data_IF_081408675515
#
_entry.id   IF_081408675515
#
_cell.length_a   1.000
_cell.length_b   1.000
_cell.length_c   1.000
_cell.angle_alpha   90.00
_cell.angle_beta   90.00
_cell.angle_gamma   90.00
#
_symmetry.space_group_name_H-M   'P 1'
#
loop_
_entity.id
_entity.type
_entity.pdbx_description
1 polymer ?
#
# COMPACT_ATOMS: atom_id res chain seq x y z
N UNK A 1 -23.53 -25.35 -3.85
CA UNK A 1 -23.55 -24.12 -3.75
C UNK A 1 -23.82 -23.97 -2.24
N UNK A 2 -21.93 -23.48 -1.80
CA UNK A 2 -21.41 -23.44 -0.39
C UNK A 2 -21.71 -21.58 -0.28
N UNK A 3 -22.21 -21.34 0.35
CA UNK A 3 -21.69 -19.45 0.56
C UNK A 3 -20.95 -19.54 1.47
N UNK A 4 -19.91 -18.63 1.22
CA UNK A 4 -18.75 -17.86 1.76
C UNK A 4 -19.58 -17.40 2.55
N UNK A 5 -19.90 -17.29 4.17
CA UNK A 5 -20.25 -16.15 4.62
C UNK A 5 -18.65 -15.90 5.13
N UNK A 6 -18.75 -14.41 4.36
CA UNK A 6 -17.61 -13.28 5.01
C UNK A 6 -17.86 -13.23 6.69
N UNK A 7 -16.82 -13.86 6.87
CA UNK A 7 -16.65 -13.26 8.33
C UNK A 7 -16.00 -11.94 8.77
N UNK A 8 -17.58 -11.43 9.32
CA UNK A 8 -17.24 -9.93 9.58
C UNK A 8 -15.90 -10.04 10.33
N UNK A 9 -15.05 -9.69 9.83
CA UNK A 9 -13.68 -9.25 10.99
C UNK A 9 -14.29 -8.50 12.18
N UNK A 10 -13.80 -8.82 13.79
CA UNK A 10 -13.93 -8.01 14.69
C UNK A 10 -14.04 -6.90 14.72
N UNK A 11 -14.99 -5.95 14.98
CA UNK A 11 -14.55 -4.74 15.31
C UNK A 11 -13.69 -4.63 16.32
N UNK A 12 -12.26 -3.86 15.97
CA UNK A 12 -11.09 -3.41 17.15
C UNK A 12 -12.16 -2.87 18.17
N UNK A 13 -11.79 -2.73 19.40
CA UNK A 13 -12.53 -2.30 20.91
C UNK A 13 -11.05 -1.61 21.60
N UNK A 14 -11.11 -0.76 22.19
CA UNK A 14 -10.49 -0.40 23.70
C UNK A 14 -10.21 -1.49 24.69
N UNK A 15 -9.15 -2.29 24.97
CA UNK A 15 -9.73 -3.09 26.93
C UNK A 15 -9.84 -2.37 27.07
N UNK A 16 -11.34 -2.72 28.13
CA UNK A 16 -11.70 -2.33 29.60
C UNK A 16 -10.92 -2.29 30.36
N UNK A 17 -10.94 -0.85 30.94
CA UNK A 17 -10.07 0.26 31.92
C UNK A 17 -9.09 0.90 31.52
N UNK A 18 -9.27 0.88 29.91
CA UNK A 18 -7.87 1.64 29.45
C UNK A 18 -9.03 3.36 29.35
N UNK A 19 -8.17 4.46 29.35
CA UNK A 19 -8.79 5.74 29.58
C UNK A 19 -7.72 6.21 28.58
N UNK A 20 -8.47 7.06 27.41
CA UNK A 20 -7.75 8.02 26.46
C UNK A 20 -7.66 9.41 26.71
N UNK A 21 -6.95 10.13 27.03
CA UNK A 21 -6.42 11.59 27.28
C UNK A 21 -6.59 12.59 26.35
N UNK A 22 -5.40 12.03 25.71
CA UNK A 22 -5.21 12.31 24.54
C UNK A 22 -5.53 11.67 22.88
N UNK A 23 -5.06 12.56 21.84
CA UNK A 23 -4.87 11.69 20.47
C UNK A 23 -3.64 12.58 19.57
N UNK A 24 -2.75 11.38 19.14
CA UNK A 24 -1.56 12.07 18.26
C UNK A 24 -1.88 11.56 16.96
N UNK A 25 -1.53 12.34 16.04
CA UNK A 25 -1.34 11.34 14.29
C UNK A 25 0.38 11.66 14.13
N UNK A 26 0.87 10.68 13.77
CA UNK A 26 2.45 10.65 13.10
C UNK A 26 1.97 9.97 11.61
N UNK A 27 2.77 10.30 10.63
CA UNK A 27 3.42 12.08 10.50
C UNK A 27 2.26 12.76 11.04
N UNK A 28 2.58 14.26 11.40
CA UNK A 28 1.31 15.11 11.53
C UNK A 28 1.62 15.75 10.30
N UNK A 29 1.95 15.78 9.46
CA UNK A 29 2.09 16.17 7.72
C UNK A 29 2.03 15.29 6.75
N UNK A 30 1.75 14.87 6.02
CA UNK A 30 1.59 14.57 4.37
C UNK A 30 1.70 15.29 3.51
N UNK A 31 2.73 14.97 2.89
CA UNK A 31 3.10 15.35 1.54
C UNK A 31 3.38 14.21 0.49
N UNK A 32 1.92 14.70 -0.73
CA UNK A 32 1.78 13.62 -2.08
C UNK A 32 2.49 14.34 -3.28
N UNK A 33 3.28 13.93 -3.90
CA UNK A 33 3.72 14.43 -5.02
C UNK A 33 3.56 13.95 -6.71
N UNK A 34 2.58 13.00 -6.65
CA UNK A 34 2.39 12.49 -7.64
C UNK A 34 1.20 11.42 -7.57
N UNK A 35 0.02 10.52 -8.39
CA UNK A 35 -0.66 10.26 -8.46
C UNK A 35 -0.76 9.08 -7.54
N UNK A 36 0.49 8.40 -7.75
CA UNK A 36 0.56 7.29 -6.73
C UNK A 36 1.51 7.15 -5.70
N UNK A 37 1.65 8.40 -4.77
CA UNK A 37 2.17 8.39 -3.65
C UNK A 37 1.20 8.21 -2.07
N UNK A 38 1.39 7.87 -1.76
CA UNK A 38 0.53 7.42 -0.37
C UNK A 38 1.32 7.44 0.88
N UNK A 39 1.37 8.02 1.98
CA UNK A 39 1.10 7.99 3.42
C UNK A 39 0.15 6.94 4.32
N UNK A 40 1.19 6.20 5.15
CA UNK A 40 0.30 5.61 6.32
C UNK A 40 0.27 6.35 7.20
N UNK A 41 -0.52 6.91 8.34
CA UNK A 41 -0.98 7.80 9.32
C UNK A 41 -1.13 6.39 10.40
N UNK A 42 -0.89 6.86 10.98
CA UNK A 42 -0.88 5.90 12.60
C UNK A 42 -1.49 6.57 13.93
N UNK A 43 -2.36 6.82 14.63
CA UNK A 43 -3.27 7.48 15.33
C UNK A 43 -3.31 6.94 16.66
N UNK A 44 -2.35 7.62 17.28
CA UNK A 44 -2.50 7.03 19.03
C UNK A 44 -2.90 7.59 19.54
N UNK A 45 -3.20 7.23 20.66
CA UNK A 45 -3.87 7.80 21.99
C UNK A 45 -3.04 7.31 23.10
N UNK A 46 -3.15 8.24 23.49
CA UNK A 46 -2.20 8.50 24.84
C UNK A 46 -3.29 8.21 26.09
N UNK A 47 -2.82 7.08 26.83
CA UNK A 47 -3.58 6.93 28.52
C UNK A 47 -3.40 7.62 28.95
N UNK A 48 -3.65 7.54 30.45
CA UNK A 48 -4.10 7.96 31.38
C UNK A 48 -2.87 7.65 32.20
N UNK A 49 -2.45 6.23 32.06
CA UNK A 49 -1.11 5.42 32.71
C UNK A 49 -0.18 6.17 32.41
N UNK A 50 0.19 6.98 30.97
CA UNK A 50 1.22 7.80 30.48
C UNK A 50 1.22 6.33 29.25
N UNK A 51 0.55 5.44 28.97
CA UNK A 51 1.25 4.62 27.68
C UNK A 51 0.24 4.86 26.33
N UNK A 52 0.29 3.74 25.38
CA UNK A 52 0.52 4.14 24.26
C UNK A 52 -0.57 3.39 23.67
N UNK A 53 -1.81 3.44 23.04
CA UNK A 53 -2.45 2.41 21.97
C UNK A 53 -2.51 3.25 20.69
N UNK A 54 -2.61 1.75 20.03
CA UNK A 54 -2.89 2.27 18.37
C UNK A 54 -4.86 2.25 18.29
N UNK A 55 -4.87 3.77 17.50
CA UNK A 55 -6.63 3.31 17.79
C UNK A 55 -6.53 4.09 16.11
N UNK A 56 -5.92 3.45 15.14
CA UNK A 56 -5.98 4.19 13.67
C UNK A 56 -7.19 3.64 13.32
N UNK A 57 -7.50 2.46 13.44
CA UNK A 57 -8.90 1.47 12.90
C UNK A 57 -9.87 2.20 13.78
N UNK A 58 -10.14 2.33 14.72
CA UNK A 58 -10.69 2.80 15.90
C UNK A 58 -11.36 4.15 15.88
N UNK A 59 -10.45 5.28 15.31
CA UNK A 59 -10.75 6.57 15.00
C UNK A 59 -11.54 6.80 13.79
N UNK A 60 -12.40 7.56 13.88
CA UNK A 60 -13.32 7.97 12.66
C UNK A 60 -12.70 8.88 11.88
N UNK A 61 -12.39 9.16 10.99
CA UNK A 61 -11.73 10.28 10.07
C UNK A 61 -12.74 11.03 9.07
N UNK A 62 -12.38 11.87 9.59
CA UNK A 62 -13.05 13.26 8.06
C UNK A 62 -12.47 13.65 7.44
N UNK A 63 -12.55 13.81 6.28
CA UNK A 63 -11.83 14.81 4.88
C UNK A 63 -12.38 14.74 4.46
N UNK A 64 -13.09 16.45 4.43
CA UNK A 64 -14.30 16.55 3.41
C UNK A 64 -13.60 17.29 2.41
N UNK A 65 -12.64 16.99 2.08
CA UNK A 65 -11.96 18.26 0.32
C UNK A 65 -11.98 17.02 -0.79
N UNK A 66 -11.12 17.10 -1.55
CA UNK A 66 -10.94 16.33 -2.92
C UNK A 66 -9.58 16.01 -3.41
N UNK A 67 -8.51 16.28 -2.39
CA UNK A 67 -6.57 16.57 -2.49
C UNK A 67 -6.55 14.79 -1.90
N UNK A 68 -7.05 14.54 -0.64
CA UNK A 68 -6.82 12.60 -1.00
C UNK A 68 -7.79 12.10 -0.51
N UNK A 69 -7.71 10.92 -0.47
CA UNK A 69 -8.76 9.50 -0.28
C UNK A 69 -7.89 9.12 1.25
N UNK A 70 -8.43 8.84 1.98
CA UNK A 70 -8.29 8.52 3.33
C UNK A 70 -8.96 6.74 3.80
N UNK A 71 -7.96 5.88 3.75
CA UNK A 71 -8.77 4.47 3.96
C UNK A 71 -9.24 4.49 5.55
N UNK A 72 -10.04 3.47 6.31
CA UNK A 72 -10.01 3.05 7.57
C UNK A 72 -8.71 2.76 8.30
N UNK A 73 -7.95 2.27 7.72
CA UNK A 73 -6.78 2.02 8.40
C UNK A 73 -5.81 2.98 8.31
N UNK A 74 -6.10 4.00 7.88
CA UNK A 74 -5.25 5.27 8.03
C UNK A 74 -4.38 5.54 6.52
N UNK A 75 -4.28 4.59 5.54
CA UNK A 75 -3.48 5.00 4.63
C UNK A 75 -4.35 6.18 3.74
N UNK A 76 -3.51 7.44 3.84
CA UNK A 76 -3.40 8.48 2.65
C UNK A 76 -3.04 8.41 1.43
N UNK A 77 -4.00 8.64 0.35
CA UNK A 77 -3.36 8.40 -1.35
C UNK A 77 -3.68 9.71 -2.08
N UNK A 78 -3.24 10.59 -2.66
CA UNK A 78 -3.26 11.24 -3.57
C UNK A 78 -4.32 11.01 -4.54
N UNK A 79 -5.44 12.16 -4.86
CA UNK A 79 -6.49 12.22 -5.85
C UNK A 79 -6.45 13.32 -6.44
N UNK A 80 -5.97 14.83 -6.14
CA UNK A 80 -6.06 15.67 -7.27
C UNK A 80 -4.90 16.82 -5.84
N UNK A 81 -4.20 17.44 -7.09
CA UNK A 81 -3.86 18.92 -6.08
C UNK A 81 -4.44 19.90 -5.59
N UNK A 82 -3.86 20.37 -4.30
CA UNK A 82 -4.70 20.86 -3.22
C UNK A 82 -4.08 20.74 -1.97
N UNK A 83 -4.66 20.98 -1.04
CA UNK A 83 -4.34 20.64 0.27
C UNK A 83 -5.78 20.71 1.27
N UNK A 84 -5.61 19.94 1.80
CA UNK A 84 -6.86 19.19 2.56
C UNK A 84 -6.49 19.35 4.27
N UNK A 85 -7.23 19.05 5.69
CA UNK A 85 -7.27 18.78 6.58
C UNK A 85 -7.38 17.65 6.67
N UNK A 86 -7.20 16.62 7.27
CA UNK A 86 -7.97 15.16 8.20
C UNK A 86 -8.28 15.66 9.24
N UNK A 87 -9.19 14.93 9.85
CA UNK A 87 -9.28 15.27 11.04
C UNK A 87 -10.15 13.69 11.58
N UNK A 88 -9.42 13.14 12.84
CA UNK A 88 -9.73 11.90 13.61
C UNK A 88 -9.77 12.13 14.51
N UNK A 89 -11.20 11.27 14.64
CA UNK A 89 -12.21 11.43 16.30
C UNK A 89 -12.21 10.49 16.95
N UNK A 90 -11.90 10.41 18.44
CA UNK A 90 -12.16 9.10 19.51
C UNK A 90 -12.27 9.49 20.63
N UNK A 91 -13.25 8.75 21.10
CA UNK A 91 -13.91 9.83 22.69
C UNK A 91 -14.09 10.88 23.24
N UNK A 92 -14.60 11.63 21.76
CA UNK A 92 -14.43 13.24 22.31
C UNK A 92 -13.03 13.63 21.87
N UNK A 93 -12.34 13.17 21.66
CA UNK A 93 -11.43 14.07 21.16
C UNK A 93 -10.92 13.75 20.19
N UNK A 94 -10.04 14.93 19.45
CA UNK A 94 -9.95 15.32 18.18
C UNK A 94 -7.97 15.17 18.10
N UNK A 95 -7.28 14.45 16.98
CA UNK A 95 -6.20 15.38 16.68
C UNK A 95 -6.15 15.34 14.62
N UNK A 96 -5.49 16.05 13.88
CA UNK A 96 -5.49 16.36 12.62
C UNK A 96 -4.41 16.79 11.92
N UNK A 97 -4.27 16.30 11.13
CA UNK A 97 -2.90 15.89 9.73
C UNK A 97 -3.27 17.18 8.87
N UNK A 98 -2.16 18.03 8.34
CA UNK A 98 -2.35 18.71 7.23
C UNK A 98 -1.96 17.84 5.95
N UNK A 99 -2.70 18.02 4.86
CA UNK A 99 -2.59 17.06 3.48
C UNK A 99 -1.89 18.11 2.11
N UNK A 100 -0.63 18.17 1.74
CA UNK A 100 -0.79 18.61 0.78
C UNK A 100 -0.39 17.76 -0.79
N UNK A 101 -1.08 18.03 -1.64
CA UNK A 101 -1.26 17.48 -3.05
C UNK A 101 -0.37 17.97 -3.84
N UNK A 102 0.38 17.42 -4.68
CA UNK A 102 0.92 18.21 -6.13
C UNK A 102 1.21 16.71 -7.12
N UNK A 103 1.27 17.61 -8.43
CA UNK A 103 1.57 16.42 -9.57
C UNK A 103 0.61 15.36 -9.92
N UNK A 104 -0.37 15.53 -9.40
CA UNK A 104 -1.60 14.30 -9.63
C UNK A 104 -1.93 14.30 -11.35
N UNK A 105 -1.52 15.10 -11.79
CA UNK A 105 -1.63 15.40 -13.28
C UNK A 105 -0.27 15.20 -14.03
N UNK A 106 0.69 15.51 -13.75
CA UNK A 106 1.88 15.51 -14.15
C UNK A 106 2.32 13.88 -14.54
N UNK A 107 2.93 13.64 -15.51
CA UNK A 107 3.51 12.40 -15.99
C UNK A 107 4.29 12.25 -15.04
N UNK A 108 4.29 10.61 -14.38
CA UNK A 108 4.83 9.94 -13.09
C UNK A 108 5.96 9.17 -13.74
N UNK A 109 7.86 9.24 -13.83
CA UNK A 109 8.49 8.24 -14.10
C UNK A 109 8.68 7.30 -13.14
N UNK A 110 8.11 5.88 -13.50
CA UNK A 110 7.60 4.64 -12.61
C UNK A 110 8.87 3.91 -12.52
N UNK A 111 9.36 4.26 -11.20
CA UNK A 111 10.73 3.52 -10.47
C UNK A 111 10.04 1.90 -10.15
N UNK A 112 11.20 1.02 -11.02
CA UNK A 112 10.89 -0.66 -10.40
C UNK A 112 11.03 -0.91 -8.99
N UNK A 113 12.23 -0.40 -8.37
CA UNK A 113 12.72 -0.34 -7.32
C UNK A 113 11.97 0.45 -5.92
N UNK A 114 11.40 1.23 -6.40
CA UNK A 114 10.93 2.24 -5.75
C UNK A 114 9.28 2.00 -5.36
N UNK A 115 8.60 1.52 -6.67
CA UNK A 115 6.97 1.94 -7.26
C UNK A 115 6.97 0.33 -7.60
N UNK A 116 7.11 -0.03 -8.51
CA UNK A 116 7.08 -1.61 -8.37
C UNK A 116 7.26 -2.69 -7.63
N UNK A 117 8.22 -2.84 -7.21
CA UNK A 117 9.00 -3.77 -6.05
C UNK A 117 7.57 -3.94 -4.85
N UNK A 118 7.58 -2.51 -4.40
CA UNK A 118 6.54 -2.39 -3.13
C UNK A 118 4.85 -3.05 -3.59
N UNK A 119 4.67 -2.45 -4.58
CA UNK A 119 3.61 -2.39 -5.36
C UNK A 119 3.38 -4.09 -5.18
N UNK A 120 3.92 -5.12 -6.08
CA UNK A 120 4.06 -6.96 -6.16
C UNK A 120 4.09 -7.17 -4.29
N UNK A 121 5.04 -6.77 -3.43
CA UNK A 121 4.65 -6.91 -2.12
C UNK A 121 3.23 -6.82 -1.37
N UNK A 122 3.07 -5.61 -1.44
CA UNK A 122 1.71 -5.73 -1.22
C UNK A 122 0.45 -6.56 -1.76
N UNK A 123 0.40 -6.82 -3.05
CA UNK A 123 -0.21 -7.32 -3.93
C UNK A 123 0.14 -8.94 -3.50
N UNK A 124 1.28 -9.40 -2.90
CA UNK A 124 1.18 -10.33 -2.11
C UNK A 124 2.15 -11.29 -3.41
N UNK A 125 2.52 -10.57 -4.74
CA UNK A 125 3.18 -11.85 -5.59
C UNK A 125 4.49 -12.34 -4.99
N UNK A 126 5.06 -11.82 -4.49
CA UNK A 126 6.80 -12.14 -3.70
C UNK A 126 6.84 -12.40 -2.28
N UNK A 127 5.35 -13.28 -2.18
CA UNK A 127 5.37 -14.31 -0.71
C UNK A 127 5.65 -15.53 -0.81
N UNK A 128 6.28 -15.90 0.17
CA UNK A 128 6.51 -17.44 0.74
C UNK A 128 6.28 -18.25 0.27
N UNK A 129 4.61 -17.69 -0.04
CA UNK A 129 3.50 -18.67 -0.37
C UNK A 129 2.95 -18.74 -2.20
N UNK A 130 3.82 -17.69 -2.62
CA UNK A 130 3.04 -17.38 -3.98
C UNK A 130 4.85 -17.50 -4.76
N UNK A 131 4.70 -16.33 -5.42
CA UNK A 131 6.61 -16.46 -6.40
C UNK A 131 7.50 -16.22 -5.49
N UNK A 132 7.58 -16.04 -4.23
CA UNK A 132 8.62 -15.80 -3.50
C UNK A 132 8.79 -17.00 -2.88
N UNK A 133 8.27 -17.99 -3.06
CA UNK A 133 8.79 -19.59 -2.69
C UNK A 133 10.30 -20.15 -2.87
N UNK A 134 10.45 -21.16 -2.48
CA UNK A 134 11.87 -21.61 -2.87
C UNK A 134 11.95 -22.09 -4.05
N UNK A 135 11.02 -22.87 -4.85
CA UNK A 135 10.68 -23.29 -6.28
C UNK A 135 10.09 -22.20 -7.32
N UNK A 136 9.23 -20.99 -6.61
CA UNK A 136 8.01 -20.05 -6.72
C UNK A 136 6.93 -20.59 -7.77
N UNK A 137 6.02 -20.73 -8.51
CA UNK A 137 4.96 -20.77 -8.86
C UNK A 137 5.07 -20.83 -10.11
N UNK A 138 4.47 -22.43 -10.60
CA UNK A 138 4.51 -22.70 -12.03
C UNK A 138 5.17 -21.72 -13.23
N UNK A 139 6.70 -21.87 -12.84
CA UNK A 139 8.12 -21.88 -13.27
C UNK A 139 7.47 -19.78 -13.43
N UNK A 140 7.58 -19.58 -12.45
CA UNK A 140 7.55 -17.85 -12.25
C UNK A 140 8.13 -17.91 -10.89
N UNK A 141 9.47 -17.44 -10.73
CA UNK A 141 10.44 -17.07 -9.26
C UNK A 141 10.44 -15.77 -9.03
N UNK A 142 9.81 -15.21 -8.24
CA UNK A 142 10.67 -13.79 -7.09
C UNK A 142 11.32 -14.22 -6.23
N UNK A 143 12.20 -12.83 -5.69
CA UNK A 143 12.87 -12.54 -4.89
C UNK A 143 11.62 -13.10 -4.11
N UNK A 144 12.12 -13.57 -2.30
CA UNK A 144 11.35 -13.41 -1.54
C UNK A 144 11.17 -11.76 -0.78
N UNK A 145 9.90 -10.78 -0.77
CA UNK A 145 9.72 -9.92 -0.37
C UNK A 145 10.46 -8.92 -1.11
N UNK A 146 10.57 -9.01 -2.56
CA UNK A 146 11.29 -8.14 -3.18
C UNK A 146 12.97 -7.81 -2.77
N UNK A 147 13.92 -8.62 -2.11
CA UNK A 147 15.00 -8.69 -1.46
C UNK A 147 15.66 -8.36 -2.87
N UNK A 148 15.52 -8.86 -3.89
CA UNK A 148 16.65 -8.73 -5.34
C UNK A 148 16.20 -7.90 -6.10
N UNK A 149 16.33 -7.00 -6.52
CA UNK A 149 15.50 -6.10 -7.56
C UNK A 149 16.06 -6.32 -9.05
N UNK A 150 17.10 -6.83 -9.48
CA UNK A 150 17.62 -7.32 -10.32
C UNK A 150 17.37 -8.74 -11.12
N UNK A 151 17.26 -9.15 -9.72
CA UNK A 151 16.57 -10.87 -9.78
C UNK A 151 15.18 -10.77 -10.51
N UNK A 152 14.45 -9.72 -9.65
CA UNK A 152 13.11 -9.87 -10.02
C UNK A 152 12.70 -9.30 -11.10
N UNK A 153 13.45 -8.03 -11.27
CA UNK A 153 13.14 -7.32 -12.71
C UNK A 153 13.59 -8.41 -14.34
N UNK A 154 14.56 -9.33 -13.74
CA UNK A 154 14.71 -10.37 -14.99
C UNK A 154 13.66 -11.33 -15.29
N UNK A 155 13.30 -11.63 -14.25
CA UNK A 155 12.22 -13.11 -14.40
C UNK A 155 11.24 -12.41 -14.88
N UNK A 156 11.03 -11.07 -15.09
CA UNK A 156 9.85 -10.72 -15.73
C UNK A 156 10.25 -10.23 -17.35
N UNK A 157 11.60 -10.14 -17.59
CA UNK A 157 11.65 -9.44 -18.79
C UNK A 157 12.94 -10.24 -19.48
N UNK A 158 13.49 -11.13 -19.22
CA UNK A 158 14.83 -12.67 -19.49
C UNK A 158 13.70 -13.37 -19.73
N UNK A 159 13.28 -14.38 -18.77
CA UNK A 159 12.70 -15.73 -18.53
C UNK A 159 11.34 -15.50 -19.64
N UNK A 160 11.49 -16.58 -20.68
CA UNK A 160 10.68 -16.66 -21.45
C UNK A 160 10.19 -15.30 -21.93
N UNK A 161 11.50 -15.28 -22.80
CA UNK A 161 10.92 -14.13 -23.85
C UNK A 161 10.15 -12.82 -23.76
N UNK A 162 9.54 -12.47 -22.82
CA UNK A 162 8.85 -11.04 -22.94
C UNK A 162 6.97 -11.38 -22.50
N UNK A 163 7.19 -13.14 -21.93
CA UNK A 163 5.62 -13.78 -21.90
C UNK A 163 4.88 -12.63 -20.73
N UNK A 164 5.48 -12.16 -20.05
CA UNK A 164 4.69 -11.98 -18.67
C UNK A 164 4.42 -10.33 -18.59
N UNK A 165 4.54 -9.40 -19.74
CA UNK A 165 4.27 -8.46 -20.29
C UNK A 165 4.18 -8.33 -21.66
N UNK A 166 3.35 -7.19 -22.20
CA UNK A 166 3.18 -6.85 -23.73
C UNK A 166 3.18 -5.42 -23.60
N UNK A 167 4.41 -4.92 -24.33
CA UNK A 167 4.56 -3.66 -24.37
C UNK A 167 3.12 -2.85 -25.26
N UNK A 168 2.93 -3.68 -26.10
CA UNK A 168 2.18 -2.89 -27.45
C UNK A 168 0.98 -2.65 -27.06
N UNK A 169 0.19 -3.35 -26.05
CA UNK A 169 -0.86 -3.51 -25.19
C UNK A 169 -0.67 -3.99 -23.84
N UNK A 170 -0.22 -2.94 -22.90
CA UNK A 170 -0.44 -3.16 -21.79
C UNK A 170 -1.25 -3.74 -21.02
N UNK A 171 -2.18 -3.48 -21.19
CA UNK A 171 -3.41 -4.15 -20.52
C UNK A 171 -3.77 -5.97 -20.74
N UNK A 172 -3.04 -6.27 -21.72
CA UNK A 172 -2.86 -7.64 -22.19
C UNK A 172 -1.78 -8.27 -21.54
N UNK A 173 -1.29 -7.33 -20.53
CA UNK A 173 0.03 -8.33 -20.15
C UNK A 173 -0.24 -9.52 -19.57
N UNK A 174 0.32 -10.12 -19.64
CA UNK A 174 0.07 -11.98 -18.80
C UNK A 174 0.23 -11.50 -17.29
N UNK A 175 1.27 -10.64 -16.51
CA UNK A 175 1.09 -10.48 -15.19
C UNK A 175 -0.17 -9.78 -14.35
N UNK A 176 -0.54 -8.58 -15.38
CA UNK A 176 -1.62 -8.10 -14.83
C UNK A 176 -3.22 -8.51 -15.18
N UNK A 177 -3.35 -9.86 -16.28
CA UNK A 177 -4.50 -10.86 -16.33
C UNK A 177 -4.68 -11.59 -15.39
N UNK A 178 -3.13 -12.17 -14.70
CA UNK A 178 -3.30 -12.97 -13.45
C UNK A 178 -3.67 -11.98 -12.09
N UNK A 179 -2.77 -11.16 -11.89
CA UNK A 179 -3.45 -10.35 -11.15
C UNK A 179 -4.62 -9.79 -10.98
N UNK A 180 -5.48 -9.48 -11.97
CA UNK A 180 -6.79 -9.09 -11.80
C UNK A 180 -8.05 -10.31 -11.42
N UNK A 181 -7.05 -11.55 -12.21
CA UNK A 181 -8.04 -12.72 -12.38
C UNK A 181 -8.99 -13.09 -13.65
N UNK A 182 -8.66 -12.16 -14.34
CA UNK A 182 -8.87 -12.20 -15.65
C UNK A 182 -8.65 -13.31 -16.61
N UNK A 183 -8.10 -14.32 -15.97
CA UNK A 183 -7.54 -15.40 -16.71
C UNK A 183 -7.48 -16.39 -15.03
N UNK A 184 -7.32 -17.35 -15.26
CA UNK A 184 -6.97 -18.32 -13.75
C UNK A 184 -5.76 -18.31 -13.37
N UNK A 185 -6.14 -17.79 -12.12
CA UNK A 185 -4.68 -17.55 -11.29
C UNK A 185 -4.66 -18.07 -9.99
N UNK A 186 -4.23 -19.23 -9.17
CA UNK A 186 -4.47 -19.68 -7.86
C UNK A 186 -4.14 -19.17 -6.25
N UNK A 187 -3.18 -17.86 -6.95
CA UNK A 187 -3.45 -17.03 -6.01
C UNK A 187 -4.02 -16.08 -6.24
N UNK A 188 -5.41 -16.25 -6.61
CA UNK A 188 -6.67 -15.14 -6.41
C UNK A 188 -6.58 -13.62 -7.08
N UNK A 189 -7.83 -12.84 -6.98
CA UNK A 189 -7.86 -11.43 -7.39
C UNK A 189 -6.85 -10.74 -6.83
N UNK A 190 -5.45 -10.24 -7.02
CA UNK A 190 -4.88 -9.14 -6.33
C UNK A 190 -4.91 -7.67 -6.43
N UNK A 191 -5.34 -7.13 -7.30
CA UNK A 191 -5.45 -5.59 -7.88
C UNK A 191 -6.86 -5.54 -8.54
N UNK A 192 -7.68 -4.86 -8.90
CA UNK A 192 -8.62 -4.53 -10.14
C UNK A 192 -8.15 -3.46 -11.18
N UNK A 193 -8.53 -3.49 -12.41
CA UNK A 193 -8.42 -2.67 -13.38
C UNK A 193 -8.60 -1.08 -12.53
N UNK A 194 -7.85 -0.50 -13.14
CA UNK A 194 -7.97 1.53 -12.48
C UNK A 194 -7.98 1.60 -11.20
N UNK A 195 -7.53 0.46 -10.14
CA UNK A 195 -6.95 0.21 -8.77
C UNK A 195 -5.17 1.23 -8.83
N UNK A 196 -4.90 1.50 -7.76
CA UNK A 196 -3.79 2.20 -7.78
C UNK A 196 -2.13 1.03 -8.05
N UNK A 197 -2.29 -0.17 -7.59
CA UNK A 197 -1.09 -1.01 -8.03
C UNK A 197 -1.23 -1.50 -9.49
N UNK A 198 -2.42 -1.87 -10.07
CA UNK A 198 -2.78 -1.88 -11.26
C UNK A 198 -2.42 -0.94 -12.33
N UNK A 199 -3.01 0.46 -12.23
CA UNK A 199 -2.24 1.20 -12.60
C UNK A 199 -0.83 1.87 -12.90
N UNK A 200 -0.36 1.68 -11.72
CA UNK A 200 1.20 1.70 -11.90
C UNK A 200 2.07 1.03 -12.61
N UNK A 201 1.89 -0.63 -12.11
CA UNK A 201 2.30 -1.24 -13.18
C UNK A 201 2.24 -1.39 -14.75
N UNK A 202 0.94 -1.34 -15.02
CA UNK A 202 0.46 -0.36 -16.23
C UNK A 202 1.67 0.42 -16.80
N UNK A 203 2.05 1.62 -16.21
CA UNK A 203 2.07 2.86 -16.82
C UNK A 203 3.98 2.50 -16.81
N UNK A 204 4.57 1.61 -15.58
CA UNK A 204 5.76 1.08 -15.65
C UNK A 204 6.05 0.24 -17.07
N UNK A 205 5.14 -0.77 -17.62
CA UNK A 205 5.23 -1.52 -18.98
C UNK A 205 5.49 -0.61 -20.08
N UNK A 206 4.12 0.54 -20.02
CA UNK A 206 3.83 1.58 -20.50
C UNK A 206 4.74 2.14 -21.20
N UNK A 207 5.89 2.60 -20.35
CA UNK A 207 7.45 3.28 -20.14
C UNK A 207 8.29 2.33 -20.28
N UNK A 208 8.45 1.42 -21.07
CA UNK A 208 9.57 0.70 -21.80
C UNK A 208 9.88 -0.72 -20.43
N UNK A 209 9.41 -0.99 -19.06
CA UNK A 209 9.75 -1.86 -18.10
C UNK A 209 11.17 -1.24 -18.14
N UNK A 210 11.80 -0.21 -17.46
CA UNK A 210 12.55 0.20 -16.81
C UNK A 210 13.40 -0.56 -15.63
N UNK A 211 14.83 -0.44 -15.83
CA UNK A 211 15.24 -1.03 -14.46
C UNK A 211 16.12 0.14 -13.87
N UNK A 212 15.73 0.72 -12.71
CA UNK A 212 16.49 1.80 -11.82
C UNK A 212 17.12 1.14 -11.05
N UNK A 213 18.44 0.51 -10.68
CA UNK A 213 18.89 0.02 -9.50
C UNK A 213 19.98 1.44 -8.39
N UNK A 214 20.01 2.82 -9.44
CA UNK A 214 20.68 3.37 -8.79
C UNK A 214 19.49 4.46 -8.17
N UNK A 215 18.16 4.16 -7.84
CA UNK A 215 17.08 4.67 -7.26
C UNK A 215 17.51 4.82 -5.77
N UNK A 216 17.32 5.85 -5.29
CA UNK A 216 17.56 6.26 -3.81
C UNK A 216 16.49 4.87 -2.66
N UNK A 217 17.54 4.92 -1.79
CA UNK A 217 17.23 3.58 -1.23
C UNK A 217 16.90 3.62 0.30
N UNK A 218 15.99 3.21 1.47
CA UNK A 218 15.98 4.01 2.38
C UNK A 218 17.48 3.53 3.21
N UNK A 219 17.52 4.62 3.54
CA UNK A 219 18.42 4.82 4.84
C UNK A 219 18.72 4.38 6.58
N UNK A 220 17.15 4.44 7.00
CA UNK A 220 17.11 4.35 8.27
C UNK A 220 15.37 4.27 8.09
N UNK A 221 15.04 3.19 9.37
CA UNK A 221 14.14 2.56 9.75
C UNK A 221 13.71 3.11 11.24
N UNK A 222 12.89 3.91 11.79
CA UNK A 222 12.22 4.20 12.61
C UNK A 222 11.00 3.19 13.20
N UNK A 223 10.67 1.89 14.12
CA UNK A 223 9.24 2.34 14.52
C UNK A 223 8.68 2.91 15.80
N UNK A 224 7.47 3.03 15.57
CA UNK A 224 6.67 3.79 16.56
C UNK A 224 5.47 3.04 16.65
N UNK A 225 4.57 3.36 17.81
CA UNK A 225 5.64 3.88 19.49
C UNK A 225 6.28 2.64 19.64
N UNK A 226 6.90 2.50 20.97
CA UNK A 226 7.44 1.95 21.88
C UNK A 226 7.04 1.65 22.76
N UNK A 227 7.17 -0.43 22.88
CA UNK A 227 5.85 -1.05 23.55
C UNK A 227 4.27 0.07 23.54
N UNK A 228 3.64 -0.25 22.81
CA UNK A 228 2.30 -0.01 22.60
C UNK A 228 1.19 -0.39 23.36
N UNK A 229 0.25 -0.34 23.68
CA UNK A 229 -0.77 -1.32 24.33
C UNK A 229 -1.89 -1.31 22.57
N UNK A 230 -1.74 -3.34 22.58
CA UNK A 230 -2.28 -3.34 21.31
C UNK A 230 -3.71 -4.31 21.75
N UNK A 231 -4.70 -3.62 21.01
CA UNK A 231 -6.23 -3.48 20.66
C UNK A 231 -6.57 -4.97 20.68
N UNK A 232 -7.67 -5.67 21.22
CA UNK A 232 -7.61 -7.15 20.89
C UNK A 232 -9.27 -7.33 20.56
#
# INVERSE_FOLDING_TARGET
MLSLRGDEVPSEKLPAGLNVVALEARPATVELTHKFDYRQLLITGKLDSGETVDLTRMAQVSSPGTAVAVSKDGLVRAKADGTEEITFTFGGLSTKVAAKVSGVAQPHVVSFVRDVQPALSRMGCNAGTCHGAREGKAGFKLSLRGYDALYDHRAFTDDIGGRRFNRAAPDQSLMLLKATGSIPHVGGVRTNVGEPYYELVRDWINQGVKLDLKAPRVTKIEVFPVNPVVPR
#
